data_IF_766042648404
#
_entry.id   IF_766042648404
#
_cell.length_a   1.000
_cell.length_b   1.000
_cell.length_c   1.000
_cell.angle_alpha   90.00
_cell.angle_beta   90.00
_cell.angle_gamma   90.00
#
_symmetry.space_group_name_H-M   'P 1'
#
loop_
_entity.id
_entity.type
_entity.pdbx_description
1 polymer ?
#
# COMPACT_ATOMS: atom_id res chain seq x y z
N UNK A 1 14.01 21.47 -10.60
CA UNK A 1 12.67 20.64 -9.91
C UNK A 1 12.85 20.59 -8.76
N UNK A 2 11.92 21.47 -7.65
CA UNK A 2 11.12 21.06 -6.61
C UNK A 2 10.35 20.07 -6.25
N UNK A 3 10.95 18.54 -6.69
CA UNK A 3 10.37 17.56 -6.31
C UNK A 3 9.88 17.12 -4.62
N UNK A 4 9.00 17.34 -3.78
CA UNK A 4 8.96 17.33 -2.30
C UNK A 4 9.68 15.37 -1.97
N UNK A 5 10.60 16.05 -1.76
CA UNK A 5 11.11 14.92 -0.62
C UNK A 5 11.23 15.00 0.42
N UNK A 6 10.94 13.93 1.43
CA UNK A 6 10.86 13.90 2.39
C UNK A 6 12.47 13.81 3.27
N UNK A 7 12.53 14.70 4.03
CA UNK A 7 14.02 15.17 4.60
C UNK A 7 14.62 13.67 5.16
N UNK A 8 14.06 12.67 5.58
CA UNK A 8 13.66 11.88 6.55
C UNK A 8 15.49 10.94 5.81
N UNK A 9 16.80 10.59 6.49
CA UNK A 9 17.83 10.13 6.34
C UNK A 9 17.04 8.51 5.94
N UNK A 10 17.92 7.95 5.08
CA UNK A 10 17.75 6.27 5.07
C UNK A 10 18.20 5.55 5.79
N UNK A 11 17.66 5.10 6.82
CA UNK A 11 18.36 3.68 7.25
C UNK A 11 18.60 2.70 6.42
N UNK A 12 20.13 2.42 7.06
CA UNK A 12 20.45 1.37 6.21
C UNK A 12 19.41 -0.10 6.08
N UNK A 13 20.07 -0.53 5.28
CA UNK A 13 18.87 -1.81 5.34
C UNK A 13 19.66 -3.03 6.00
N UNK A 14 18.27 -3.70 6.40
CA UNK A 14 19.12 -5.07 7.73
C UNK A 14 19.66 -6.15 6.99
N UNK A 15 19.16 -6.09 5.61
CA UNK A 15 19.62 -7.16 5.24
C UNK A 15 20.12 -6.85 3.74
N UNK A 16 21.09 -7.49 2.87
CA UNK A 16 21.56 -7.35 1.40
C UNK A 16 20.81 -7.04 0.34
N UNK A 17 20.48 -5.89 -0.01
CA UNK A 17 19.58 -5.34 -0.77
C UNK A 17 19.52 -6.81 -1.97
N UNK A 18 20.24 -6.98 -2.44
CA UNK A 18 20.01 -8.69 -3.58
C UNK A 18 18.74 -9.77 -2.61
N UNK A 19 18.99 -9.66 -1.51
CA UNK A 19 18.23 -11.07 -0.75
C UNK A 19 16.70 -10.03 -0.37
N UNK A 20 16.87 -8.94 -0.46
CA UNK A 20 15.39 -8.63 -0.31
C UNK A 20 14.58 -8.05 -1.61
N UNK A 21 15.46 -7.57 -2.25
CA UNK A 21 14.74 -7.88 -3.49
C UNK A 21 14.23 -9.52 -4.02
N UNK A 22 14.69 -10.09 -3.66
CA UNK A 22 14.47 -11.48 -3.72
C UNK A 22 13.21 -12.08 -3.55
N UNK A 23 13.24 -11.62 -1.75
CA UNK A 23 12.22 -12.13 -0.98
C UNK A 23 10.84 -11.76 -1.13
N UNK A 24 11.23 -10.23 -1.86
CA UNK A 24 10.44 -9.45 -2.33
C UNK A 24 9.05 -9.97 -3.68
N UNK A 25 10.37 -10.30 -4.69
CA UNK A 25 9.62 -11.15 -6.31
C UNK A 25 9.09 -12.48 -5.66
N UNK A 26 9.99 -13.23 -4.75
CA UNK A 26 9.29 -14.24 -4.46
C UNK A 26 8.13 -14.84 -3.73
N UNK A 27 7.88 -13.51 -2.78
CA UNK A 27 6.89 -13.88 -2.24
C UNK A 27 5.91 -13.10 -2.61
N UNK A 28 5.86 -12.30 -3.11
CA UNK A 28 4.59 -11.92 -3.99
C UNK A 28 4.15 -12.13 -5.62
N UNK A 29 5.08 -13.25 -5.80
CA UNK A 29 4.86 -14.27 -6.71
C UNK A 29 4.11 -15.10 -5.97
N UNK A 30 4.29 -15.37 -5.26
CA UNK A 30 3.68 -16.69 -4.18
C UNK A 30 2.15 -15.87 -3.93
N UNK A 31 2.18 -14.82 -3.53
CA UNK A 31 0.87 -13.99 -3.06
C UNK A 31 -0.14 -13.97 -4.02
N UNK A 32 0.15 -13.40 -5.08
CA UNK A 32 -0.38 -13.14 -6.24
C UNK A 32 -1.10 -14.39 -6.97
N UNK A 33 -0.60 -15.01 -6.73
CA UNK A 33 -1.41 -16.62 -7.72
C UNK A 33 -2.48 -16.82 -6.54
N UNK A 34 -2.81 -16.51 -5.34
CA UNK A 34 -3.95 -16.89 -4.76
C UNK A 34 -4.43 -15.91 -4.66
N UNK A 35 -4.20 -14.76 -4.42
CA UNK A 35 -5.12 -13.22 -4.73
C UNK A 35 -6.04 -13.22 -6.23
N UNK A 36 -5.02 -13.53 -6.87
CA UNK A 36 -6.16 -13.88 -8.64
C UNK A 36 -7.19 -15.05 -8.60
N UNK A 37 -6.80 -16.21 -7.57
CA UNK A 37 -7.86 -17.14 -7.35
C UNK A 37 -8.93 -16.71 -6.78
N UNK A 38 -8.58 -16.20 -5.80
CA UNK A 38 -9.42 -15.84 -4.60
C UNK A 38 -10.57 -14.80 -5.43
N UNK A 39 -10.11 -13.49 -6.08
CA UNK A 39 -10.74 -12.69 -6.65
C UNK A 39 -11.75 -13.14 -7.90
N UNK A 40 -10.74 -14.03 -9.23
CA UNK A 40 -11.48 -14.36 -9.99
C UNK A 40 -12.07 -15.32 -9.50
N UNK A 41 -11.98 -16.34 -8.61
CA UNK A 41 -12.94 -17.08 -8.50
C UNK A 41 -14.31 -16.78 -7.60
N UNK A 42 -14.23 -15.62 -7.27
CA UNK A 42 -15.27 -15.24 -6.23
C UNK A 42 -16.38 -14.59 -7.73
N UNK A 43 -15.97 -13.96 -8.65
CA UNK A 43 -16.08 -13.59 -9.89
C UNK A 43 -16.66 -14.67 -10.28
N UNK A 44 -16.25 -15.93 -11.13
CA UNK A 44 -17.03 -16.40 -11.32
C UNK A 44 -18.22 -17.35 -10.65
N UNK A 45 -17.61 -17.43 -9.49
CA UNK A 45 -18.96 -17.93 -8.48
C UNK A 45 -20.31 -17.10 -8.47
N UNK A 46 -19.95 -15.60 -9.04
CA UNK A 46 -20.92 -14.85 -8.96
C UNK A 46 -22.02 -14.87 -10.06
N UNK A 47 -21.15 -15.30 -11.28
CA UNK A 47 -21.53 -15.41 -12.59
C UNK A 47 -22.39 -16.80 -12.43
N UNK A 48 -21.54 -17.98 -12.13
CA UNK A 48 -22.24 -19.35 -11.89
C UNK A 48 -23.81 -18.86 -11.42
N UNK A 49 -23.56 -18.35 -10.18
CA UNK A 49 -24.62 -18.43 -9.27
C UNK A 49 -26.20 -17.22 -9.53
N UNK A 50 -25.66 -15.98 -10.75
CA UNK A 50 -26.55 -15.36 -11.69
C UNK A 50 -26.91 -16.38 -12.58
N UNK A 51 -26.34 -17.53 -13.14
CA UNK A 51 -27.02 -18.73 -14.37
C UNK A 51 -27.56 -19.72 -13.62
N UNK A 52 -27.47 -20.20 -12.00
CA UNK A 52 -27.69 -20.66 -11.81
C UNK A 52 -29.44 -20.39 -10.75
N UNK A 53 -29.57 -19.27 -11.30
CA UNK A 53 -31.27 -18.84 -11.14
C UNK A 53 -32.01 -19.95 -11.89
N UNK A 54 -31.64 -20.17 -12.90
CA UNK A 54 -32.28 -20.71 -13.97
C UNK A 54 -32.16 -22.33 -14.41
N UNK A 55 -30.81 -22.40 -13.69
CA UNK A 55 -30.60 -24.18 -14.28
C UNK A 55 -29.05 -24.49 -12.72
N UNK A 56 -30.10 -25.27 -12.20
CA UNK A 56 -29.44 -25.98 -10.87
C UNK A 56 -28.22 -26.69 -11.20
N UNK A 57 -27.48 -27.07 -12.22
CA UNK A 57 -26.03 -27.49 -12.34
C UNK A 57 -24.77 -25.99 -12.18
N UNK A 58 -25.23 -24.94 -12.63
CA UNK A 58 -24.93 -23.60 -12.88
C UNK A 58 -24.55 -23.46 -10.73
N UNK A 59 -25.75 -23.10 -10.30
CA UNK A 59 -25.96 -23.10 -8.94
C UNK A 59 -25.13 -24.26 -8.39
N UNK A 60 -25.13 -25.52 -8.39
CA UNK A 60 -24.39 -26.42 -7.44
C UNK A 60 -22.55 -25.77 -7.94
N UNK A 61 -22.57 -25.78 -9.27
CA UNK A 61 -21.18 -25.37 -9.79
C UNK A 61 -20.55 -24.30 -8.91
N UNK A 62 -21.45 -23.44 -8.76
CA UNK A 62 -20.68 -21.73 -7.78
C UNK A 62 -20.89 -22.10 -6.56
N UNK A 63 -21.74 -23.02 -6.22
CA UNK A 63 -21.52 -23.58 -4.52
C UNK A 63 -20.15 -24.54 -4.64
N UNK A 64 -19.99 -25.43 -5.33
CA UNK A 64 -18.47 -25.89 -5.45
C UNK A 64 -17.40 -24.47 -5.84
N UNK A 65 -16.89 -23.83 -6.29
CA UNK A 65 -16.06 -23.13 -6.29
C UNK A 65 -15.51 -22.33 -4.98
N UNK A 66 -17.45 -21.84 -4.53
CA UNK A 66 -17.79 -21.03 -3.25
C UNK A 66 -17.19 -21.53 -2.00
N UNK A 67 -16.65 -22.86 -1.91
CA UNK A 67 -15.92 -23.77 -1.01
C UNK A 67 -14.74 -23.47 -1.59
N UNK A 68 -13.74 -23.84 -2.22
CA UNK A 68 -12.84 -23.78 -2.47
C UNK A 68 -12.30 -21.90 -2.29
N UNK A 69 -12.61 -21.20 -2.45
CA UNK A 69 -12.15 -19.81 -2.54
C UNK A 69 -12.22 -19.51 -1.14
N UNK A 70 -13.11 -20.11 0.19
CA UNK A 70 -12.86 -19.88 1.51
C UNK A 70 -11.88 -20.77 1.95
N UNK A 71 -10.97 -21.34 1.51
CA UNK A 71 -9.96 -22.27 1.96
C UNK A 71 -8.52 -20.99 1.41
N UNK A 72 -8.54 -20.91 0.18
CA UNK A 72 -7.71 -19.83 -0.35
C UNK A 72 -7.43 -18.76 0.68
N UNK A 73 -8.06 -18.13 0.32
CA UNK A 73 -8.09 -16.66 1.11
C UNK A 73 -7.57 -16.47 2.15
N UNK A 74 -7.59 -17.53 2.78
CA UNK A 74 -6.38 -17.56 4.24
C UNK A 74 -4.89 -17.40 3.84
N UNK A 75 -4.75 -18.51 2.84
CA UNK A 75 -3.69 -18.21 2.10
C UNK A 75 -3.54 -17.20 1.75
N UNK A 76 -3.66 -16.51 0.88
CA UNK A 76 -3.86 -15.17 0.12
C UNK A 76 -3.37 -13.99 1.18
N UNK A 77 -4.01 -13.93 2.20
CA UNK A 77 -3.64 -12.86 3.17
C UNK A 77 -2.22 -13.31 4.21
N UNK A 78 -1.88 -14.51 4.26
CA UNK A 78 -0.88 -14.56 5.02
C UNK A 78 0.13 -14.71 4.23
N UNK A 79 0.40 -14.85 2.73
CA UNK A 79 1.50 -14.70 2.02
C UNK A 79 1.78 -13.45 1.65
N UNK A 80 1.38 -12.29 1.88
CA UNK A 80 0.79 -11.43 1.64
C UNK A 80 1.64 -10.47 2.63
N UNK A 81 1.83 -10.67 3.59
CA UNK A 81 2.53 -10.01 4.70
C UNK A 81 4.12 -9.85 4.25
N UNK A 82 4.71 -10.90 3.83
CA UNK A 82 6.08 -11.13 3.25
C UNK A 82 6.35 -10.06 2.68
N UNK A 83 5.59 -10.30 1.37
CA UNK A 83 5.82 -8.78 0.06
C UNK A 83 5.40 -7.27 0.71
N UNK A 84 4.61 -7.30 1.31
CA UNK A 84 4.33 -5.64 1.86
C UNK A 84 5.44 -5.20 2.86
N UNK A 85 6.27 -6.41 3.86
CA UNK A 85 7.15 -6.13 4.66
C UNK A 85 8.27 -5.63 3.90
N UNK A 86 8.60 -6.11 2.94
CA UNK A 86 10.10 -6.30 1.45
C UNK A 86 9.92 -4.82 0.77
N UNK A 87 8.55 -4.76 0.88
CA UNK A 87 8.28 -3.69 -0.35
C UNK A 87 8.23 -2.36 0.89
N UNK A 88 7.88 -2.03 2.07
CA UNK A 88 8.22 -1.28 3.00
C UNK A 88 10.08 -1.19 3.28
N UNK A 89 10.52 -1.94 3.17
CA UNK A 89 11.81 -2.08 3.75
C UNK A 89 12.64 -1.57 2.87
N UNK A 90 12.62 -1.60 1.20
CA UNK A 90 13.13 -1.67 -0.14
C UNK A 90 12.95 -0.05 -0.01
N UNK A 91 11.89 0.09 -0.52
CA UNK A 91 11.32 1.22 -0.66
C UNK A 91 10.37 2.19 0.19
N UNK A 92 11.24 2.32 1.28
CA UNK A 92 10.64 3.11 2.25
C UNK A 92 10.03 4.56 2.47
N UNK A 93 11.31 5.10 1.20
CA UNK A 93 10.46 6.91 1.24
C UNK A 93 9.20 7.19 0.57
N UNK A 94 9.18 5.89 -0.60
CA UNK A 94 8.33 6.39 -1.62
C UNK A 94 6.96 5.37 -1.36
N UNK A 95 7.12 3.71 -0.44
CA UNK A 95 6.14 3.61 -0.13
C UNK A 95 5.21 4.18 0.58
N UNK A 96 5.83 4.81 1.99
CA UNK A 96 4.80 6.12 2.97
C UNK A 96 4.73 7.09 2.12
N UNK A 97 5.64 7.44 1.52
CA UNK A 97 4.76 8.63 1.08
C UNK A 97 3.84 8.48 0.08
N UNK A 98 3.79 7.43 -0.74
CA UNK A 98 2.32 6.97 -1.71
C UNK A 98 0.87 6.47 -0.30
N UNK A 99 1.46 6.26 0.44
CA UNK A 99 0.32 5.65 1.63
C UNK A 99 0.14 6.97 2.04
N UNK A 100 0.44 7.48 2.73
CA UNK A 100 0.37 9.04 3.15
C UNK A 100 -0.34 9.99 1.97
N UNK A 101 -0.12 9.76 0.79
CA UNK A 101 -1.09 10.99 0.07
C UNK A 101 -2.14 10.07 -0.65
N UNK A 102 -2.61 8.39 -0.40
CA UNK A 102 -3.57 7.95 -0.74
C UNK A 102 -4.65 7.74 0.16
N UNK A 103 -4.05 8.09 1.61
CA UNK A 103 -4.34 8.92 2.63
C UNK A 103 -5.64 7.46 3.01
N UNK A 104 -6.99 7.72 3.88
CA UNK A 104 -8.12 7.07 3.61
C UNK A 104 -8.39 5.77 3.08
N UNK A 105 -8.02 6.28 2.03
CA UNK A 105 -8.09 4.81 1.08
C UNK A 105 -7.51 3.68 1.43
N UNK A 106 -6.02 3.97 1.56
CA UNK A 106 -4.67 2.82 1.75
C UNK A 106 -5.39 2.33 3.38
N UNK A 107 -5.86 3.10 4.29
CA UNK A 107 -6.31 2.82 5.99
C UNK A 107 -7.20 1.59 5.62
N UNK A 108 -8.51 1.94 4.84
CA UNK A 108 -9.74 1.03 4.31
C UNK A 108 -8.91 -0.05 3.70
N UNK A 109 -8.18 -0.60 3.33
CA UNK A 109 -7.44 -1.79 2.75
C UNK A 109 -8.27 -3.03 3.90
N UNK A 110 -7.94 -3.01 5.24
CA UNK A 110 -7.87 -3.37 6.22
C UNK A 110 -9.53 -4.21 6.64
N UNK A 111 -10.18 -2.82 6.87
CA UNK A 111 -11.72 -3.59 7.14
C UNK A 111 -12.22 -3.93 5.60
N UNK A 112 -12.21 -3.18 4.33
CA UNK A 112 -12.88 -4.00 3.49
C UNK A 112 -12.29 -5.14 3.57
N UNK A 113 -11.16 -5.85 3.14
CA UNK A 113 -10.84 -6.84 3.30
C UNK A 113 -11.80 -8.24 4.42
N UNK A 114 -11.52 -7.55 5.50
CA UNK A 114 -12.46 -7.96 6.95
C UNK A 114 -14.04 -8.48 6.23
N UNK A 115 -14.64 -7.43 6.02
CA UNK A 115 -16.22 -7.17 5.59
C UNK A 115 -16.14 -8.63 4.22
N UNK A 116 -15.40 -8.11 2.93
CA UNK A 116 -15.50 -9.42 1.82
C UNK A 116 -15.13 -10.45 2.41
N UNK A 117 -14.45 -10.85 3.58
CA UNK A 117 -14.54 -12.37 3.98
C UNK A 117 -15.55 -12.97 4.69
N UNK A 118 -16.05 -12.18 5.48
CA UNK A 118 -17.01 -11.89 6.31
C UNK A 118 -18.70 -12.52 5.40
N UNK A 119 -18.66 -11.37 4.29
CA UNK A 119 -19.37 -11.69 3.07
C UNK A 119 -19.37 -13.10 2.49
N UNK A 120 -18.17 -13.60 2.31
CA UNK A 120 -17.51 -15.04 1.14
C UNK A 120 -18.19 -15.93 2.72
N UNK A 121 -17.32 -15.94 3.78
CA UNK A 121 -18.57 -16.79 4.82
C UNK A 121 -19.57 -16.77 5.09
N UNK A 122 -20.27 -15.61 5.31
CA UNK A 122 -22.26 -15.63 5.17
C UNK A 122 -22.52 -16.29 3.69
N UNK A 123 -21.88 -15.92 2.67
CA UNK A 123 -22.37 -16.64 1.54
C UNK A 123 -22.63 -18.68 1.56
N UNK A 124 -20.67 -18.90 1.84
CA UNK A 124 -20.84 -19.91 1.84
C UNK A 124 -21.83 -20.77 2.96
N UNK A 125 -21.79 -20.74 4.51
CA UNK A 125 -22.72 -21.05 5.13
C UNK A 125 -24.34 -20.65 5.07
N UNK A 126 -24.74 -19.74 4.50
CA UNK A 126 -26.11 -19.61 4.25
C UNK A 126 -26.52 -19.93 3.06
N UNK A 127 -25.99 -21.08 2.62
CA UNK A 127 -26.04 -21.45 1.34
C UNK A 127 -27.54 -22.54 1.14
N UNK A 128 -28.14 -23.14 2.35
CA UNK A 128 -29.29 -24.05 2.67
C UNK A 128 -30.21 -23.02 2.52
N UNK A 129 -29.64 -22.18 4.36
CA UNK A 129 -30.68 -20.96 4.36
C UNK A 129 -31.68 -20.26 3.17
N UNK A 130 -30.81 -19.90 2.70
CA UNK A 130 -31.22 -18.91 1.42
C UNK A 130 -31.71 -19.56 0.23
N UNK A 131 -31.55 -20.50 0.40
CA UNK A 131 -32.21 -21.49 -0.90
C UNK A 131 -33.26 -20.83 -1.65
N UNK A 132 -34.62 -20.72 -0.52
CA UNK A 132 -35.58 -20.05 -1.63
C UNK A 132 -35.59 -18.35 -1.84
N UNK A 133 -34.50 -18.12 -0.74
CA UNK A 133 -34.21 -16.31 -1.21
C UNK A 133 -32.83 -15.98 -2.22
N UNK A 134 -32.81 -16.92 -3.21
CA UNK A 134 -31.90 -16.51 -3.75
C UNK A 134 -30.94 -15.33 -4.65
N UNK A 135 -32.42 -14.11 -4.69
CA UNK A 135 -31.68 -13.08 -4.93
C UNK A 135 -30.82 -12.65 -3.75
N UNK A 136 -30.94 -12.57 -2.30
CA UNK A 136 -30.50 -11.80 -1.36
C UNK A 136 -29.14 -12.76 -1.14
N UNK A 137 -29.05 -14.08 -1.32
CA UNK A 137 -27.59 -15.03 -1.61
C UNK A 137 -26.99 -14.44 -2.70
N UNK A 138 -27.56 -13.88 -3.86
CA UNK A 138 -26.26 -13.57 -5.17
C UNK A 138 -26.28 -12.21 -4.64
N UNK A 139 -26.77 -10.99 -3.99
CA UNK A 139 -26.51 -9.69 -3.31
C UNK A 139 -25.62 -9.98 -2.60
N UNK A 140 -24.94 -10.74 -1.84
CA UNK A 140 -23.94 -11.12 -0.61
C UNK A 140 -22.83 -11.18 -1.23
N UNK A 141 -22.90 -12.04 -2.54
CA UNK A 141 -21.88 -12.14 -3.11
C UNK A 141 -21.59 -11.05 -4.17
N UNK A 142 -22.11 -10.65 -4.72
CA UNK A 142 -21.98 -9.17 -5.77
C UNK A 142 -21.53 -8.71 -4.82
N UNK A 143 -21.85 -7.84 -3.26
CA UNK A 143 -21.19 -6.78 -2.70
C UNK A 143 -19.41 -7.40 -2.38
N UNK A 144 -19.51 -8.66 -1.58
CA UNK A 144 -18.21 -9.27 -1.78
C UNK A 144 -17.15 -9.24 -2.86
N UNK A 145 -17.32 -8.99 -3.72
CA UNK A 145 -17.08 -9.03 -5.26
C UNK A 145 -16.93 -7.96 -5.71
N UNK A 146 -17.60 -6.73 -5.36
CA UNK A 146 -17.47 -5.70 -5.50
C UNK A 146 -16.37 -5.02 -3.97
N UNK A 147 -16.51 -5.03 -3.53
CA UNK A 147 -14.96 -5.20 -2.35
C UNK A 147 -13.94 -5.19 -3.16
N UNK A 148 -13.94 -6.91 -3.38
CA UNK A 148 -13.04 -7.55 -4.05
C UNK A 148 -12.26 -6.91 -5.15
N UNK A 149 -13.03 -6.29 -5.70
CA UNK A 149 -12.67 -5.30 -7.02
C UNK A 149 -12.03 -4.07 -6.89
N UNK A 150 -12.57 -3.26 -5.36
CA UNK A 150 -12.04 -2.54 -5.19
C UNK A 150 -10.80 -2.26 -4.72
N UNK A 151 -10.02 -3.19 -3.84
CA UNK A 151 -9.13 -3.58 -2.71
C UNK A 151 -8.00 -3.25 -3.58
N UNK A 152 -7.88 -4.09 -4.41
CA UNK A 152 -6.60 -4.06 -5.66
C UNK A 152 -6.56 -3.03 -6.38
N UNK A 153 -7.65 -2.31 -6.84
CA UNK A 153 -7.51 -0.72 -7.73
C UNK A 153 -6.63 0.48 -6.75
N UNK A 154 -7.25 -0.03 -5.39
CA UNK A 154 -6.75 1.07 -4.43
C UNK A 154 -5.02 0.57 -4.00
N UNK A 155 -5.06 -0.54 -3.93
CA UNK A 155 -3.74 -0.95 -4.12
C UNK A 155 -2.43 -0.88 -5.42
N UNK A 156 -2.71 -1.00 -6.43
CA UNK A 156 -2.52 -0.54 -7.96
C UNK A 156 -2.16 1.12 -7.75
N UNK A 157 -3.14 2.21 -7.64
CA UNK A 157 -2.91 3.18 -7.36
C UNK A 157 -1.80 3.52 -6.66
N UNK A 158 -1.59 3.17 -5.48
CA UNK A 158 -0.40 3.37 -4.72
C UNK A 158 0.89 3.39 -4.94
N UNK A 159 0.85 1.62 -5.72
CA UNK A 159 2.32 1.07 -6.02
C UNK A 159 2.33 1.63 -7.58
N UNK A 160 1.70 2.34 -8.21
CA UNK A 160 1.58 3.11 -9.48
C UNK A 160 1.95 4.54 -8.61
N UNK A 161 1.83 5.30 -7.97
CA UNK A 161 2.33 6.58 -7.39
C UNK A 161 3.39 6.73 -7.01
N UNK A 162 3.91 5.60 -6.10
CA UNK A 162 5.40 5.41 -5.54
C UNK A 162 6.16 5.62 -7.19
N UNK A 163 6.04 5.03 -8.12
CA UNK A 163 6.55 5.42 -9.17
C UNK A 163 6.96 6.97 -9.65
N UNK A 164 5.67 7.53 -9.35
CA UNK A 164 5.82 9.04 -9.77
C UNK A 164 5.92 10.20 -8.46
N UNK A 165 7.42 10.00 -7.96
CA UNK A 165 7.76 11.51 -6.89
C UNK A 165 7.60 12.36 -7.95
N UNK A 166 7.53 12.90 -9.03
CA UNK A 166 7.38 14.62 -9.30
C UNK A 166 6.01 14.56 -9.26
N UNK A 167 4.90 13.90 -9.28
CA UNK A 167 3.59 14.26 -8.96
C UNK A 167 3.19 14.70 -7.44
N UNK A 168 4.24 13.95 -6.28
CA UNK A 168 3.76 14.12 -5.44
C UNK A 168 2.89 15.05 -4.57
N UNK A 169 3.37 16.65 -5.11
CA UNK A 169 3.09 17.87 -4.79
C UNK A 169 1.43 17.85 -5.67
N UNK A 170 1.51 17.63 -6.52
CA UNK A 170 0.07 17.69 -7.11
C UNK A 170 -1.25 16.36 -7.13
N UNK A 171 -0.84 15.50 -6.00
CA UNK A 171 -1.73 14.25 -5.74
C UNK A 171 -2.64 14.89 -4.31
N UNK A 172 -4.04 14.59 -4.33
CA UNK A 172 -4.99 15.22 -3.79
C UNK A 172 -6.12 13.47 -3.23
N UNK A 173 -5.48 12.92 -2.86
CA UNK A 173 -5.64 11.55 -2.18
C UNK A 173 -6.23 10.50 -2.76
N UNK A 174 -6.45 9.57 -2.95
CA UNK A 174 -7.33 7.92 -3.50
C UNK A 174 -7.71 8.97 -5.20
N UNK A 175 -8.17 9.32 -5.31
CA UNK A 175 -9.18 9.60 -6.47
C UNK A 175 -8.55 10.18 -7.57
N UNK A 176 -7.19 11.11 -7.23
CA UNK A 176 -6.47 11.82 -8.06
C UNK A 176 -4.72 10.90 -8.15
N UNK A 177 -4.65 10.16 -7.44
CA UNK A 177 -3.57 8.90 -7.92
C UNK A 177 -4.15 7.68 -8.64
N UNK A 178 -5.61 7.57 -8.24
CA UNK A 178 -6.42 6.92 -9.56
C UNK A 178 -6.20 6.83 -10.95
N UNK A 179 -5.97 8.47 -11.53
CA UNK A 179 -5.95 8.96 -12.45
C UNK A 179 -4.73 8.95 -12.87
N UNK A 180 -3.26 8.64 -12.55
CA UNK A 180 -2.09 8.58 -12.81
C UNK A 180 -2.38 7.64 -14.11
N UNK A 181 -1.24 7.84 -15.14
CA UNK A 181 -1.04 6.71 -16.20
C UNK A 181 -0.71 5.30 -15.36
N UNK A 182 -1.36 4.39 -16.24
CA UNK A 182 -1.06 2.87 -16.36
C UNK A 182 -1.52 2.18 -15.17
N UNK A 183 -2.50 2.87 -13.93
CA UNK A 183 -3.08 2.50 -13.31
C UNK A 183 -4.44 1.81 -13.88
N UNK A 184 -4.92 1.98 -14.44
CA UNK A 184 -6.80 1.52 -14.90
C UNK A 184 -6.33 -0.06 -15.93
N UNK A 185 -5.14 0.45 -17.40
CA UNK A 185 -4.96 -0.55 -18.03
C UNK A 185 -4.39 -2.01 -17.02
N UNK A 186 -3.54 -1.60 -16.01
CA UNK A 186 -2.74 -2.67 -15.23
C UNK A 186 -4.14 -3.19 -14.26
N UNK A 187 -4.81 -2.42 -13.73
CA UNK A 187 -5.70 -3.62 -12.86
C UNK A 187 -6.31 -4.12 -13.87
N UNK A 188 -6.97 -3.82 -15.43
CA UNK A 188 -7.43 -4.79 -15.99
C UNK A 188 -7.09 -6.29 -16.67
N UNK A 189 -5.52 -5.91 -17.10
CA UNK A 189 -4.56 -6.83 -17.30
C UNK A 189 -4.74 -7.83 -16.19
N UNK A 190 -4.36 -7.26 -14.72
CA UNK A 190 -4.78 -8.09 -13.54
C UNK A 190 -6.15 -8.62 -13.17
N UNK A 191 -7.18 -8.34 -13.58
CA UNK A 191 -8.55 -8.75 -13.79
C UNK A 191 -8.52 -9.80 -14.77
N UNK A 192 -8.03 -9.65 -15.45
CA UNK A 192 -7.62 -10.68 -16.84
C UNK A 192 -6.80 -11.90 -16.35
N UNK A 193 -6.06 -11.69 -15.71
CA UNK A 193 -4.63 -12.81 -15.37
C UNK A 193 -5.96 -13.52 -13.74
N UNK A 194 -6.62 -12.71 -13.04
CA UNK A 194 -7.90 -13.59 -12.52
C UNK A 194 -8.12 -14.56 -12.68
N UNK A 195 -9.30 -14.05 -13.60
CA UNK A 195 -10.38 -15.01 -14.84
C UNK A 195 -9.32 -16.37 -15.43
N UNK A 196 -7.71 -15.95 -15.37
CA UNK A 196 -7.36 -16.81 -16.37
C UNK A 196 -6.61 -17.80 -15.43
N UNK A 197 -6.48 -17.26 -14.04
CA UNK A 197 -5.85 -18.50 -12.76
C UNK A 197 -7.38 -19.54 -12.54
N UNK A 198 -8.23 -18.66 -12.13
CA UNK A 198 -9.29 -19.40 -11.77
C UNK A 198 -10.02 -20.40 -13.00
N UNK A 199 -10.23 -19.97 -14.27
CA UNK A 199 -10.37 -21.13 -15.34
C UNK A 199 -9.46 -22.03 -15.20
N UNK A 200 -8.23 -21.77 -14.94
CA UNK A 200 -6.91 -23.41 -15.63
C UNK A 200 -6.89 -23.87 -13.57
N UNK A 201 -7.58 -23.47 -13.00
CA UNK A 201 -7.89 -23.63 -11.60
C UNK A 201 -9.01 -24.76 -11.62
N UNK A 202 -9.97 -24.34 -12.04
CA UNK A 202 -11.14 -25.29 -12.70
C UNK A 202 -11.01 -26.69 -13.23
N UNK A 203 -10.14 -26.68 -14.32
CA UNK A 203 -9.57 -27.57 -15.20
C UNK A 203 -9.11 -28.30 -14.24
N UNK A 204 -8.06 -28.46 -13.40
CA UNK A 204 -7.54 -28.68 -12.31
C UNK A 204 -8.24 -29.47 -11.33
N UNK A 205 -8.92 -28.68 -11.01
CA UNK A 205 -10.05 -29.11 -9.63
C UNK A 205 -10.69 -29.73 -10.16
N UNK A 206 -11.52 -30.38 -10.90
CA UNK A 206 -12.17 -30.97 -11.58
C UNK A 206 -11.73 -32.26 -12.23
N UNK A 207 -10.41 -32.34 -12.50
CA UNK A 207 -9.71 -33.21 -12.90
C UNK A 207 -8.76 -34.08 -12.07
N UNK A 208 -9.17 -33.74 -10.56
CA UNK A 208 -8.55 -34.94 -9.64
C UNK A 208 -9.41 -36.49 -9.46
N UNK A 209 -8.41 -37.09 -9.50
CA UNK A 209 -9.53 -38.38 -9.41
C UNK A 209 -10.25 -38.81 -7.88
N UNK A 210 -9.70 -38.03 -6.74
CA UNK A 210 -10.39 -37.82 -5.84
C UNK A 210 -12.07 -36.77 -5.77
N UNK A 211 -12.13 -35.83 -7.04
CA UNK A 211 -13.45 -35.55 -7.39
C UNK A 211 -14.75 -35.89 -7.96
N UNK A 212 -15.31 -36.31 -7.02
CA UNK A 212 -16.32 -37.62 -7.64
C UNK A 212 -17.54 -36.71 -8.57
N UNK A 213 -17.71 -36.00 -10.10
CA UNK A 213 -18.00 -35.33 -10.87
C UNK A 213 -19.44 -35.43 -10.54
N UNK A 214 -19.68 -37.03 -10.58
CA UNK A 214 -20.51 -37.92 -11.27
C UNK A 214 -21.57 -37.63 -9.93
N UNK A 215 -21.36 -37.58 -8.56
CA UNK A 215 -21.77 -37.64 -7.69
C UNK A 215 -22.55 -36.26 -7.00
N UNK A 216 -21.73 -35.24 -7.66
CA UNK A 216 -22.07 -33.89 -7.31
C UNK A 216 -23.34 -32.91 -8.06
N UNK A 217 -22.99 -33.38 -9.61
CA UNK A 217 -23.72 -33.11 -11.05
C UNK A 217 -24.61 -33.92 -11.31
N UNK A 218 -25.95 -33.56 -11.63
CA UNK A 218 -26.59 -34.44 -12.83
C UNK A 218 -26.39 -34.62 -14.12
N UNK A 219 -25.84 -33.78 -14.73
CA UNK A 219 -25.59 -32.94 -16.25
C UNK A 219 -24.65 -33.11 -16.44
N UNK A 220 -23.80 -32.34 -15.88
CA UNK A 220 -22.63 -31.64 -15.93
C UNK A 220 -21.18 -33.15 -15.88
N UNK A 221 -20.65 -33.32 -16.53
CA UNK A 221 -19.82 -34.30 -16.85
C UNK A 221 -18.00 -33.90 -16.27
N UNK A 222 -17.56 -34.43 -16.08
CA UNK A 222 -15.46 -33.79 -15.67
C UNK A 222 -15.34 -32.79 -17.20
N UNK A 223 -15.74 -33.52 -18.26
CA UNK A 223 -15.16 -32.68 -19.88
C UNK A 223 -15.61 -31.34 -19.68
N UNK A 224 -17.17 -31.45 -19.64
CA UNK A 224 -18.20 -30.12 -19.56
C UNK A 224 -17.72 -29.30 -18.58
N UNK A 225 -16.66 -29.66 -17.33
CA UNK A 225 -16.53 -28.62 -16.48
C UNK A 225 -15.31 -28.35 -16.81
N UNK A 226 -13.82 -28.72 -17.42
CA UNK A 226 -12.75 -28.90 -18.11
C UNK A 226 -12.99 -27.95 -19.18
N UNK A 227 -13.87 -28.54 -20.22
CA UNK A 227 -14.54 -27.41 -21.01
C UNK A 227 -14.39 -25.71 -20.93
N UNK A 228 -15.66 -25.58 -19.44
CA UNK A 228 -15.90 -24.29 -19.37
C UNK A 228 -14.60 -23.63 -18.71
N UNK A 229 -13.78 -24.47 -17.74
CA UNK A 229 -12.51 -23.98 -17.31
C UNK A 229 -11.88 -23.34 -18.30
N UNK A 230 -11.08 -24.06 -19.55
CA UNK A 230 -10.77 -23.68 -20.15
C UNK A 230 -11.19 -22.29 -21.18
N UNK A 231 -12.21 -22.32 -21.45
CA UNK A 231 -13.18 -21.31 -22.09
C UNK A 231 -12.85 -20.21 -21.10
N UNK A 232 -13.08 -19.79 -19.74
CA UNK A 232 -12.38 -19.19 -18.99
C UNK A 232 -11.04 -18.61 -18.53
N UNK A 233 -10.44 -19.35 -19.21
CA UNK A 233 -9.13 -19.04 -19.22
C UNK A 233 -8.85 -18.57 -20.61
N UNK A 234 -9.60 -18.74 -21.65
CA UNK A 234 -9.20 -18.17 -22.50
C UNK A 234 -9.57 -17.05 -22.63
N UNK A 235 -10.61 -16.08 -21.80
CA UNK A 235 -11.15 -15.29 -21.97
C UNK A 235 -10.52 -14.40 -21.41
N UNK A 236 -9.80 -14.96 -19.55
CA UNK A 236 -9.07 -14.01 -18.83
C UNK A 236 -7.43 -14.10 -19.99
N UNK A 237 -6.75 -15.11 -20.20
CA UNK A 237 -5.63 -14.54 -21.44
C UNK A 237 -6.03 -13.42 -22.80
N UNK A 238 -6.90 -13.47 -23.07
CA UNK A 238 -7.31 -13.05 -24.25
C UNK A 238 -7.16 -11.26 -23.62
N UNK A 239 -8.36 -11.01 -22.04
CA UNK A 239 -8.00 -9.53 -21.47
C UNK A 239 -6.72 -8.96 -21.30
N UNK A 240 -6.07 -10.30 -20.66
CA UNK A 240 -4.28 -9.88 -20.21
C UNK A 240 -3.55 -9.61 -21.65
N UNK A 241 -3.52 -10.28 -22.58
CA UNK A 241 -3.34 -10.04 -23.89
C UNK A 241 -3.25 -8.49 -24.17
N UNK A 242 -4.72 -8.25 -24.19
CA UNK A 242 -5.24 -6.98 -24.88
C UNK A 242 -5.03 -5.65 -23.37
N UNK A 243 -5.04 -5.67 -22.82
CA UNK A 243 -4.44 -4.56 -21.66
C UNK A 243 -3.05 -4.98 -21.21
N UNK A 244 -2.23 -6.04 -21.49
CA UNK A 244 -0.77 -6.14 -21.71
C UNK A 244 -0.06 -5.70 -22.13
N UNK A 245 -0.64 -4.79 -23.94
CA UNK A 245 -0.36 -4.33 -24.28
C UNK A 245 -0.68 -2.43 -24.41
N UNK A 246 -1.65 -2.32 -23.53
CA UNK A 246 -1.96 -1.02 -23.53
C UNK A 246 -1.32 -0.40 -22.22
N UNK A 247 -0.73 -1.73 -21.31
CA UNK A 247 0.41 -1.51 -20.25
C UNK A 247 1.14 -0.92 -21.05
N UNK A 248 1.74 -1.45 -21.83
CA UNK A 248 3.26 -0.96 -22.32
C UNK A 248 3.35 0.27 -22.84
N UNK A 249 2.18 0.92 -23.80
CA UNK A 249 2.11 2.25 -24.11
C UNK A 249 2.07 3.00 -23.43
N UNK A 250 1.42 2.92 -21.98
CA UNK A 250 0.75 3.83 -21.24
C UNK A 250 1.94 3.66 -19.80
N UNK A 251 3.23 2.84 -19.92
CA UNK A 251 3.97 2.83 -18.86
C UNK A 251 5.19 3.96 -19.13
N UNK A 252 5.35 5.19 -18.06
CA UNK A 252 6.56 5.99 -18.07
C UNK A 252 7.45 5.52 -18.60
N UNK A 253 8.22 6.41 -19.86
CA UNK A 253 9.17 6.52 -20.25
C UNK A 253 10.26 5.97 -20.14
N UNK A 254 10.69 7.02 -18.48
CA UNK A 254 11.46 6.59 -17.55
C UNK A 254 12.09 5.82 -17.02
N UNK A 255 11.33 4.40 -17.26
CA UNK A 255 11.30 2.82 -16.65
C UNK A 255 11.61 2.42 -17.83
N UNK A 256 11.64 2.60 -19.02
CA UNK A 256 11.57 1.46 -19.91
C UNK A 256 13.23 1.51 -20.68
N UNK A 257 13.49 0.07 -20.64
CA UNK A 257 14.69 -0.12 -21.31
C UNK A 257 14.82 -1.39 -22.41
N UNK A 258 15.73 -1.55 -23.20
CA UNK A 258 15.55 -2.61 -24.12
C UNK A 258 15.67 -3.56 -23.41
N UNK A 259 15.85 -3.81 -22.55
CA UNK A 259 15.76 -5.36 -21.53
C UNK A 259 14.53 -5.62 -21.29
N UNK A 260 13.87 -4.73 -20.80
CA UNK A 260 12.34 -5.00 -20.15
C UNK A 260 11.69 -4.77 -21.10
N UNK A 261 11.69 -4.51 -22.59
CA UNK A 261 10.70 -4.22 -24.09
C UNK A 261 10.69 -5.75 -24.69
N UNK A 262 12.39 -6.76 -24.40
CA UNK A 262 12.63 -7.64 -24.72
C UNK A 262 11.93 -8.79 -23.39
N UNK A 263 12.14 -8.81 -22.55
CA UNK A 263 11.38 -9.56 -21.42
C UNK A 263 9.94 -9.50 -21.81
N UNK A 264 9.37 -8.26 -22.04
CA UNK A 264 7.81 -8.27 -21.48
C UNK A 264 7.36 -9.05 -23.37
N UNK A 265 8.11 -8.81 -24.42
CA UNK A 265 7.75 -9.23 -25.57
C UNK A 265 8.03 -10.84 -25.54
N UNK A 266 9.05 -11.45 -24.92
CA UNK A 266 8.60 -13.08 -24.57
C UNK A 266 7.74 -13.38 -23.76
N UNK A 267 7.49 -12.83 -22.93
CA UNK A 267 6.43 -13.00 -21.75
C UNK A 267 5.49 -13.22 -22.61
N UNK A 268 4.77 -12.12 -23.29
CA UNK A 268 3.71 -12.08 -24.05
C UNK A 268 3.34 -13.02 -25.55
N UNK A 269 4.66 -13.62 -25.88
CA UNK A 269 4.94 -14.79 -26.70
C UNK A 269 4.51 -15.80 -25.96
N UNK A 270 4.80 -16.33 -24.61
CA UNK A 270 4.37 -16.90 -23.58
C UNK A 270 2.58 -17.38 -23.11
N UNK A 271 2.01 -16.48 -23.56
CA UNK A 271 0.59 -15.83 -23.00
C UNK A 271 0.13 -16.31 -24.10
N UNK A 272 0.64 -15.77 -25.36
CA UNK A 272 -0.12 -16.12 -26.58
C UNK A 272 0.09 -17.97 -26.75
N UNK A 273 1.13 -18.22 -26.45
CA UNK A 273 1.47 -19.62 -26.26
C UNK A 273 0.21 -20.56 -25.69
N UNK A 274 0.12 -20.10 -24.20
CA UNK A 274 -0.73 -20.85 -23.54
C UNK A 274 -2.66 -20.54 -24.03
N UNK A 275 -2.75 -19.29 -24.82
CA UNK A 275 -4.36 -18.93 -25.55
C UNK A 275 -4.11 -20.13 -26.34
N UNK A 276 -3.07 -20.36 -27.30
CA UNK A 276 -3.03 -20.78 -28.94
C UNK A 276 -3.31 -22.65 -28.28
N UNK A 277 -2.53 -22.85 -27.31
CA UNK A 277 -2.94 -24.57 -26.77
C UNK A 277 -4.20 -24.53 -26.06
N UNK A 278 -4.73 -23.65 -25.07
CA UNK A 278 -6.60 -23.51 -24.59
C UNK A 278 -7.20 -23.60 -25.75
N UNK A 279 -6.91 -23.04 -26.93
CA UNK A 279 -8.17 -22.83 -28.21
C UNK A 279 -7.54 -24.31 -28.68
N UNK A 280 -6.89 -24.75 -29.11
CA UNK A 280 -6.21 -26.43 -29.80
C UNK A 280 -6.85 -27.35 -28.72
N UNK A 281 -6.57 -26.91 -27.34
CA UNK A 281 -7.90 -28.17 -26.58
C UNK A 281 -9.60 -28.24 -26.79
N UNK A 282 -9.73 -26.80 -27.19
CA UNK A 282 -11.30 -26.85 -26.93
C UNK A 282 -11.48 -27.43 -28.29
N UNK A 283 -10.85 -27.21 -29.55
CA UNK A 283 -11.04 -27.33 -30.97
C UNK A 283 -11.03 -29.31 -31.17
N UNK A 284 -10.15 -30.26 -30.12
CA UNK A 284 -10.19 -31.13 -30.22
C UNK A 284 -11.61 -32.23 -29.64
N UNK A 285 -11.25 -33.47 -29.72
CA UNK A 285 -12.12 -34.37 -29.24
C UNK A 285 -12.01 -34.32 -27.74
N UNK A 286 -13.35 -34.98 -26.84
CA UNK A 286 -13.19 -34.98 -25.46
C UNK A 286 -11.91 -35.88 -25.02
N UNK A 287 -11.81 -36.65 -26.00
CA UNK A 287 -10.34 -37.81 -25.14
C UNK A 287 -9.00 -37.21 -25.43
N UNK A 288 -8.58 -35.70 -25.90
CA UNK A 288 -7.34 -34.75 -25.65
C UNK A 288 -7.72 -33.35 -25.02
N UNK A 289 -8.58 -33.66 -23.68
CA UNK A 289 -9.43 -32.81 -23.13
C UNK A 289 -7.91 -32.04 -22.28
N UNK A 290 -7.04 -33.40 -22.02
CA UNK A 290 -5.88 -33.04 -20.85
C UNK A 290 -4.41 -33.06 -21.36
N UNK A 291 -4.48 -33.01 -23.34
CA UNK A 291 -3.43 -33.29 -23.90
C UNK A 291 -2.26 -31.77 -23.65
N UNK A 292 -2.93 -31.05 -24.00
CA UNK A 292 -1.75 -29.47 -23.60
C UNK A 292 -2.11 -29.15 -21.96
N UNK A 293 -2.74 -29.73 -21.11
CA UNK A 293 -2.90 -29.06 -19.61
C UNK A 293 -1.56 -28.88 -19.12
N UNK A 294 -0.75 -30.09 -18.85
CA UNK A 294 0.58 -29.05 -18.39
C UNK A 294 1.58 -28.17 -19.43
N UNK A 295 1.50 -28.08 -20.29
CA UNK A 295 2.43 -26.85 -21.60
C UNK A 295 1.20 -25.62 -20.97
N UNK A 296 0.02 -25.42 -21.11
CA UNK A 296 -0.58 -24.14 -20.83
C UNK A 296 -0.32 -23.49 -19.40
N UNK A 297 -0.33 -24.74 -18.15
CA UNK A 297 0.43 -24.72 -17.03
C UNK A 297 2.24 -23.71 -17.34
N UNK A 298 2.77 -24.59 -17.74
CA UNK A 298 4.36 -24.00 -17.58
C UNK A 298 3.90 -22.83 -18.51
N UNK A 299 3.69 -22.41 -19.66
CA UNK A 299 3.73 -21.21 -19.87
C UNK A 299 3.18 -20.12 -19.37
N UNK A 300 1.83 -20.35 -18.69
CA UNK A 300 1.51 -19.22 -17.50
C UNK A 300 2.20 -19.05 -16.40
N UNK A 301 2.98 -20.19 -15.94
CA UNK A 301 4.16 -19.78 -15.02
C UNK A 301 4.97 -19.01 -15.18
N UNK A 302 6.01 -19.56 -16.48
CA UNK A 302 6.95 -19.05 -16.90
C UNK A 302 6.67 -17.65 -17.42
N UNK A 303 5.66 -17.18 -17.82
CA UNK A 303 4.94 -16.10 -17.82
C UNK A 303 5.60 -14.82 -16.79
N UNK A 304 4.68 -15.45 -15.67
CA UNK A 304 4.41 -15.21 -14.19
C UNK A 304 6.01 -14.72 -13.68
N UNK A 305 6.82 -15.57 -13.55
CA UNK A 305 7.84 -15.14 -13.47
C UNK A 305 8.78 -14.14 -13.89
N UNK A 306 8.72 -14.14 -15.26
CA UNK A 306 9.35 -13.01 -16.52
C UNK A 306 8.49 -11.82 -16.12
N UNK A 307 6.93 -11.98 -15.54
CA UNK A 307 6.69 -10.68 -16.26
C UNK A 307 6.82 -10.22 -14.12
N UNK A 308 6.51 -11.08 -13.09
CA UNK A 308 7.12 -10.28 -11.73
C UNK A 308 8.18 -10.00 -11.78
N UNK A 309 9.65 -10.42 -12.44
CA UNK A 309 10.27 -10.19 -12.22
C UNK A 309 10.76 -8.55 -13.45
N UNK A 310 10.30 -8.41 -14.48
CA UNK A 310 10.10 -7.25 -15.12
C UNK A 310 9.60 -6.37 -14.20
N UNK A 311 8.43 -6.30 -13.29
CA UNK A 311 8.43 -5.23 -12.79
C UNK A 311 9.40 -5.02 -11.87
N UNK A 312 10.42 -5.45 -10.95
CA UNK A 312 11.74 -5.06 -10.44
C UNK A 312 12.30 -4.20 -11.08
N UNK A 313 12.72 -4.83 -12.52
CA UNK A 313 13.80 -3.87 -13.36
C UNK A 313 13.29 -2.58 -13.83
N UNK A 314 11.75 -2.19 -13.74
CA UNK A 314 10.96 -1.31 -14.37
C UNK A 314 11.53 -0.72 -12.94
N UNK A 315 11.10 -0.59 -11.48
CA UNK A 315 10.89 -0.21 -10.32
C UNK A 315 12.14 0.53 -10.75
N UNK A 316 13.15 -0.84 -10.44
CA UNK A 316 14.41 0.17 -10.53
C UNK A 316 15.06 1.19 -11.30
N UNK A 317 14.81 1.09 -12.86
CA UNK A 317 14.39 2.24 -13.89
C UNK A 317 14.31 3.22 -13.67
N UNK A 318 12.77 3.58 -12.91
CA UNK A 318 12.04 4.41 -12.92
C UNK A 318 12.29 5.29 -11.48
N UNK A 319 12.71 4.91 -10.56
CA UNK A 319 13.06 5.40 -9.62
C UNK A 319 14.41 5.85 -8.80
N UNK A 320 15.80 5.38 -10.38
CA UNK A 320 16.93 5.35 -10.46
C UNK A 320 17.88 6.98 -9.94
N UNK A 321 16.76 8.36 -11.44
CA UNK A 321 17.08 9.09 -10.60
C UNK A 321 16.61 10.19 -9.53
N UNK A 322 16.01 9.47 -8.98
CA UNK A 322 15.16 10.14 -7.55
C UNK A 322 16.05 9.96 -6.31
N UNK A 323 16.25 8.22 -6.56
CA UNK A 323 17.24 7.59 -5.75
C UNK A 323 18.52 8.40 -5.64
N UNK A 324 19.37 8.79 -6.91
CA UNK A 324 20.71 9.46 -6.98
C UNK A 324 19.87 10.93 -6.10
N UNK A 325 19.02 11.69 -6.62
CA UNK A 325 18.84 13.08 -5.95
C UNK A 325 18.87 12.70 -4.21
N UNK A 326 18.16 11.28 -3.47
CA UNK A 326 18.01 11.60 -2.15
C UNK A 326 19.12 11.30 -1.53
N UNK A 327 20.22 10.01 -2.46
CA UNK A 327 21.49 9.59 -1.81
C UNK A 327 22.65 11.07 -1.67
N UNK A 328 22.10 12.33 -2.84
CA UNK A 328 23.19 13.25 -2.97
C UNK A 328 22.51 13.95 -1.25
N UNK A 329 21.30 14.19 -1.76
CA UNK A 329 20.86 14.93 -0.39
C UNK A 329 21.40 14.44 1.06
N UNK A 330 21.51 12.93 1.40
CA UNK A 330 21.77 12.39 2.41
C UNK A 330 23.05 12.29 2.76
N UNK A 331 24.24 12.52 1.37
CA UNK A 331 25.76 12.65 1.31
C UNK A 331 25.41 14.22 2.22
N UNK A 332 25.31 15.20 1.61
CA UNK A 332 25.26 16.65 2.18
C UNK A 332 25.14 16.76 3.57
N UNK A 333 23.40 16.20 4.11
CA UNK A 333 23.22 15.84 5.65
C UNK A 333 24.26 15.35 6.67
N UNK A 334 24.75 14.52 6.05
CA UNK A 334 25.96 13.93 6.60
C UNK A 334 27.06 14.64 6.73
N UNK A 335 27.68 15.21 5.56
CA UNK A 335 28.70 16.30 5.55
C UNK A 335 28.37 17.49 6.87
N UNK A 336 27.03 17.81 6.47
CA UNK A 336 27.25 19.10 7.44
C UNK A 336 26.63 18.78 8.82
N UNK A 337 26.16 17.22 8.99
CA UNK A 337 25.97 16.96 10.62
C UNK A 337 27.19 16.47 11.42
N UNK A 338 28.33 15.99 10.46
CA UNK A 338 29.57 15.65 10.92
C UNK A 338 30.50 17.01 11.45
N UNK A 339 30.82 18.41 10.11
CA UNK A 339 30.86 19.20 10.09
C UNK A 339 30.51 20.12 11.63
N UNK A 340 28.69 20.07 11.75
CA UNK A 340 28.04 20.07 13.26
C UNK A 340 28.60 20.19 14.65
N UNK A 341 29.37 18.49 14.50
CA UNK A 341 29.74 17.90 15.51
C UNK A 341 31.09 17.97 15.45
N UNK A 342 32.21 18.08 14.39
CA UNK A 342 33.43 19.00 14.74
C UNK A 342 33.73 20.05 15.05
N UNK A 343 32.92 20.90 14.46
CA UNK A 343 32.97 22.34 15.06
C UNK A 343 31.13 22.49 15.42
N UNK A 344 30.97 21.95 16.76
CA UNK A 344 30.04 22.48 17.45
C UNK A 344 30.17 23.94 17.62
N UNK A 345 28.92 24.79 16.44
CA UNK A 345 28.98 25.96 17.09
C UNK A 345 28.30 25.44 18.69
N UNK A 346 29.35 26.28 19.35
CA UNK A 346 29.67 26.71 20.85
C UNK A 346 27.83 27.95 20.65
N UNK A 347 26.95 27.18 20.81
CA UNK A 347 25.49 28.23 20.94
C UNK A 347 26.53 28.91 22.23
N UNK A 348 26.89 29.89 21.82
CA UNK A 348 28.56 31.14 22.71
C UNK A 348 26.91 31.55 23.85
N UNK A 349 27.36 30.86 25.06
CA UNK A 349 26.87 31.55 25.95
C UNK A 349 26.68 32.92 25.37
N UNK A 350 25.35 33.01 25.49
CA UNK A 350 25.23 34.69 24.67
C UNK A 350 25.78 35.41 25.48
N UNK A 351 26.84 35.73 24.89
CA UNK A 351 27.77 36.74 25.97
C UNK A 351 26.70 37.51 26.27
N UNK A 352 25.83 37.31 27.03
CA UNK A 352 25.31 38.61 27.30
C UNK A 352 26.06 39.74 27.88
N UNK A 353 26.41 41.00 26.61
CA UNK A 353 27.24 41.50 27.18
C UNK A 353 26.83 42.27 28.99
N UNK A 354 28.22 42.49 29.91
CA UNK A 354 27.90 42.15 31.02
C UNK A 354 27.28 43.60 31.16
N UNK A 355 27.65 44.56 30.10
CA UNK A 355 26.83 46.46 30.28
C UNK A 355 25.66 46.41 30.34
N UNK A 356 25.06 45.46 29.36
CA UNK A 356 23.38 45.02 29.26
C UNK A 356 22.76 45.54 30.75
N UNK A 357 21.29 46.62 30.80
CA UNK A 357 21.03 46.46 31.91
C UNK A 357 20.60 45.06 32.35
N UNK A 358 19.71 44.96 33.69
CA UNK A 358 19.06 43.10 33.78
C UNK A 358 18.08 43.04 33.11
N UNK A 359 16.94 43.87 32.32
CA UNK A 359 16.16 43.75 31.68
C UNK A 359 16.44 43.31 30.19
N UNK A 360 17.18 43.71 29.58
CA UNK A 360 18.10 43.14 28.15
C UNK A 360 18.50 41.89 28.83
N UNK A 361 19.39 41.52 29.66
CA UNK A 361 19.73 40.50 30.22
C UNK A 361 18.66 39.36 30.32
N UNK A 362 17.47 39.53 30.70
CA UNK A 362 16.15 38.67 30.97
C UNK A 362 15.70 38.90 29.68
N UNK A 363 15.67 39.85 28.25
CA UNK A 363 15.47 39.29 27.01
C UNK A 363 15.84 38.30 26.35
N UNK A 364 17.15 38.16 26.03
CA UNK A 364 18.37 37.30 25.67
C UNK A 364 17.61 35.78 26.38
N UNK A 365 18.10 35.92 27.66
CA UNK A 365 17.10 34.16 28.76
C UNK A 365 16.14 34.00 28.05
N UNK A 366 14.67 35.03 28.06
CA UNK A 366 13.79 34.75 27.50
C UNK A 366 13.86 33.91 25.89
N UNK A 367 14.49 34.46 25.04
CA UNK A 367 14.61 34.62 23.70
C UNK A 367 15.18 33.00 23.47
N UNK A 368 16.19 32.82 24.38
CA UNK A 368 17.16 31.61 24.17
C UNK A 368 16.14 30.23 24.67
N UNK A 369 15.20 30.37 25.58
CA UNK A 369 14.67 29.81 26.79
C UNK A 369 13.33 29.47 26.10
N UNK A 370 11.91 30.41 26.23
CA UNK A 370 10.76 30.43 26.56
C UNK A 370 9.98 31.08 25.21
N UNK A 371 10.80 31.60 23.93
CA UNK A 371 9.92 32.42 23.07
C UNK A 371 9.81 31.18 22.18
N UNK A 372 9.80 30.43 21.76
CA UNK A 372 9.66 29.04 21.09
C UNK A 372 7.99 28.50 21.78
N UNK A 373 7.90 28.69 23.22
CA UNK A 373 6.55 28.42 23.27
C UNK A 373 5.94 29.47 23.84
N UNK A 374 6.06 30.93 23.94
CA UNK A 374 5.26 32.39 24.32
C UNK A 374 5.69 33.15 23.32
N UNK A 375 4.93 34.07 22.97
CA UNK A 375 4.29 35.00 22.36
C UNK A 375 4.69 36.45 23.15
N UNK A 376 4.59 37.32 23.00
CA UNK A 376 4.52 39.20 23.64
C UNK A 376 2.95 38.76 24.03
N UNK A 377 1.55 38.62 22.68
CA UNK A 377 0.43 38.90 22.39
C UNK A 377 -0.79 38.33 22.19
N UNK A 378 0.26 36.73 21.52
CA UNK A 378 -0.40 36.13 21.14
C UNK A 378 -0.01 34.51 21.53
N UNK A 379 -1.77 33.57 22.20
CA UNK A 379 -1.36 32.19 22.12
C UNK A 379 -0.27 31.20 20.93
N UNK A 380 0.39 30.91 21.74
CA UNK A 380 1.68 29.53 20.87
C UNK A 380 0.68 28.48 21.88
N UNK A 381 2.67 28.14 21.98
CA UNK A 381 2.33 26.57 23.10
C UNK A 381 1.68 26.55 24.39
N UNK A 382 1.64 27.84 24.90
CA UNK A 382 2.16 28.51 26.49
C UNK A 382 1.17 29.94 26.13
N UNK A 383 0.74 30.46 27.37
CA UNK A 383 -0.06 31.73 27.80
C UNK A 383 0.71 32.74 26.87
N UNK A 384 0.34 34.00 26.54
CA UNK A 384 0.85 35.13 25.89
C UNK A 384 1.92 35.92 26.94
N UNK A 385 2.66 37.05 27.09
CA UNK A 385 3.68 37.35 27.97
C UNK A 385 2.22 38.55 28.55
N UNK A 386 1.54 38.78 28.06
CA UNK A 386 0.64 39.98 28.60
C UNK A 386 -0.18 39.16 29.62
N UNK A 387 -0.06 37.85 29.48
CA UNK A 387 -1.37 37.47 30.61
C UNK A 387 -0.51 36.97 31.41
N UNK A 388 0.87 37.05 31.07
CA UNK A 388 1.74 36.18 32.56
C UNK A 388 2.15 37.65 33.30
N UNK A 389 1.87 38.62 32.98
CA UNK A 389 2.09 39.59 33.36
C UNK A 389 1.05 40.20 34.37
N UNK A 390 -0.27 39.86 33.79
CA UNK A 390 -1.27 40.00 34.52
C UNK A 390 -1.35 39.25 35.88
N UNK A 391 -0.77 38.07 35.57
CA UNK A 391 -1.11 37.08 37.06
C UNK A 391 0.07 37.45 37.77
N UNK A 392 1.51 37.59 37.29
CA UNK A 392 2.38 37.55 38.25
C UNK A 392 3.14 39.32 39.06
N UNK A 393 2.19 40.30 37.81
CA UNK A 393 2.98 41.53 38.25
C UNK A 393 2.89 42.21 39.96
N UNK A 394 2.21 41.37 40.98
CA UNK A 394 2.55 41.58 42.11
C UNK A 394 2.88 40.31 43.23
N UNK A 395 3.66 39.30 41.87
CA UNK A 395 4.34 38.22 42.67
C UNK A 395 4.71 37.81 41.88
N UNK A 396 6.29 38.58 41.83
CA UNK A 396 7.57 38.03 40.76
C UNK A 396 8.16 36.80 41.45
N UNK A 397 8.06 36.32 42.70
CA UNK A 397 8.61 35.31 43.40
C UNK A 397 7.89 34.02 42.87
N UNK A 398 6.75 34.44 42.68
CA UNK A 398 5.77 33.07 41.92
C UNK A 398 6.31 33.06 40.65
N UNK A 399 6.65 33.89 39.95
CA UNK A 399 6.82 33.63 38.23
C UNK A 399 8.11 33.22 38.48
N UNK A 400 9.20 33.49 38.92
CA UNK A 400 10.45 31.98 39.16
C UNK A 400 10.01 31.15 39.58
N UNK A 401 9.40 30.84 41.10
CA UNK A 401 9.20 29.72 41.60
C UNK A 401 8.29 28.34 40.14
N UNK A 402 7.64 29.40 39.99
CA UNK A 402 6.70 28.38 38.95
C UNK A 402 7.90 27.98 37.25
N UNK A 403 8.79 29.21 37.04
CA UNK A 403 9.34 29.04 35.98
C UNK A 403 10.34 27.22 36.31
N UNK A 404 10.63 27.80 37.89
CA UNK A 404 11.79 26.43 37.99
C UNK A 404 11.03 25.41 38.04
N UNK A 405 10.06 25.17 38.66
CA UNK A 405 8.83 23.98 38.94
C UNK A 405 7.46 23.91 38.34
N UNK A 406 7.53 23.93 37.42
CA UNK A 406 5.92 24.68 36.78
C UNK A 406 4.75 23.30 37.08
N UNK A 407 3.39 23.68 37.35
CA UNK A 407 2.79 22.74 37.45
C UNK A 407 2.06 22.92 36.85
N UNK A 408 0.80 22.25 36.54
CA UNK A 408 -0.79 22.47 35.57
C UNK A 408 -1.47 22.79 35.54
N UNK A 409 -2.02 24.04 36.01
CA UNK A 409 -2.76 25.14 36.00
C UNK A 409 -4.00 25.23 35.40
N UNK A 410 -4.27 24.95 34.40
CA UNK A 410 -4.95 24.98 33.41
C UNK A 410 -5.04 23.87 32.13
N UNK A 411 -6.31 23.10 32.22
CA UNK A 411 -6.40 22.50 31.15
C UNK A 411 -6.39 22.68 29.45
N UNK A 412 -6.58 23.44 29.04
CA UNK A 412 -6.44 24.42 27.49
C UNK A 412 -4.67 24.78 27.18
N UNK A 413 -3.79 24.20 28.05
CA UNK A 413 -2.10 24.59 27.75
C UNK A 413 -1.68 22.93 28.27
N UNK A 414 -0.82 22.96 27.54
CA UNK A 414 0.55 21.69 27.61
C UNK A 414 1.11 22.22 29.38
N UNK A 415 1.57 20.88 29.67
CA UNK A 415 2.43 21.19 31.09
C UNK A 415 3.55 22.10 30.37
N UNK A 416 4.08 23.08 31.25
CA UNK A 416 5.08 23.16 30.80
C UNK A 416 6.20 23.04 31.00
N UNK A 417 8.14 22.83 30.75
CA UNK A 417 9.06 21.96 31.19
C UNK A 417 9.51 23.06 32.29
N UNK A 418 10.44 21.84 33.52
CA UNK A 418 10.77 22.88 34.07
C UNK A 418 12.19 23.13 33.70
N UNK A 419 12.38 24.52 34.44
CA UNK A 419 13.92 25.37 33.62
C UNK A 419 14.76 25.55 34.96
N UNK A 420 14.91 24.32 35.37
CA UNK A 420 16.06 23.80 36.94
C UNK A 420 17.43 24.27 36.71
N UNK A 421 17.92 24.16 35.37
CA UNK A 421 18.99 25.11 34.91
C UNK A 421 19.45 26.07 35.30
N UNK A 422 18.42 27.34 35.30
CA UNK A 422 18.86 28.34 35.30
C UNK A 422 18.88 28.73 36.81
N UNK A 423 20.15 29.80 36.99
CA UNK A 423 20.15 30.81 37.93
C UNK A 423 19.44 31.18 38.95
N UNK A 424 19.46 31.37 39.89
CA UNK A 424 18.86 33.07 40.67
C UNK A 424 19.15 34.13 39.94
N UNK A 425 19.76 34.24 39.70
CA UNK A 425 20.12 35.42 38.86
C UNK A 425 19.47 35.66 37.26
N UNK A 426 19.38 34.34 36.98
CA UNK A 426 19.09 34.27 35.16
C UNK A 426 17.49 35.03 35.54
N UNK A 427 17.26 33.54 36.60
CA UNK A 427 15.62 33.49 36.96
C UNK A 427 14.92 35.18 37.29
N UNK A 428 15.48 36.05 38.01
CA UNK A 428 15.48 37.36 38.42
C UNK A 428 15.63 38.65 37.50
N UNK A 429 16.30 38.46 36.69
CA UNK A 429 16.59 39.18 35.36
C UNK A 429 15.53 38.90 34.26
N UNK A 430 15.12 37.17 33.68
CA UNK A 430 14.47 36.67 33.45
C UNK A 430 12.70 37.25 33.50
N UNK A 431 12.52 37.17 35.15
CA UNK A 431 11.03 37.97 35.51
C UNK A 431 10.98 39.55 35.44
N UNK A 432 12.04 40.51 35.68
CA UNK A 432 12.08 41.84 35.61
C UNK A 432 11.91 41.58 33.89
N UNK A 433 12.26 40.95 32.80
CA UNK A 433 12.09 41.31 31.81
C UNK A 433 10.37 41.18 31.25
N UNK A 434 10.08 39.73 31.65
CA UNK A 434 8.58 39.22 31.57
C UNK A 434 7.32 40.79 31.92
N UNK A 435 7.99 41.10 33.56
CA UNK A 435 6.99 42.27 33.92
C UNK A 435 7.46 43.05 33.76
N UNK A 436 8.38 43.80 32.68
CA UNK A 436 8.62 45.09 32.15
C UNK A 436 7.92 44.97 30.52
N UNK A 437 7.10 44.28 30.07
CA UNK A 437 5.98 43.85 29.18
C UNK A 437 4.78 44.46 29.56
N UNK A 438 4.18 45.52 28.65
CA UNK A 438 2.87 46.45 28.75
C UNK A 438 2.42 46.05 27.41
#
# INVERSE_FOLDING_TARGET
MNTPIPKDIPLSLPLPEWLLVTLLVVSFLLHIVFIQLMVGGSIVTLWAQIKGLKNKEYDTFAHEIAKTITVNKSMAVVLGIAPLLSINTLYTIYFYSANALTGFAWIMIIPLVIVAFLLTYLHKYSWKALENNKMVHVSIMALAVLIFLFIPLIFLANVNLMMFPEKWGTIQGFLSAMTLPNVFPRYFEFLGACIAVTGIFIVWYNGRKSYAVSTIYSVFKVVDLKRLGYRITILGLGLQLFFGIIVLFTLPSKGISFELIGIMVVAGGLLALALWFCYKTLINTDEYINLHFKKIIFSMLAFLILYGGSRQLYRHHSLEKHQSLVAANTKEFQRLSKEARENPVVESELEIDPSLGEVAKGAAIFQANCAGCHKQNEKLVGPPMTEMVSIYEKNEQGLRDWVRKPGKKRADYPQMPAFSQLSDDDLKELSKYILSIK
#
